data_IF_259712200456
#
_entry.id   IF_259712200456
#
_cell.length_a   1.000
_cell.length_b   1.000
_cell.length_c   1.000
_cell.angle_alpha   90.00
_cell.angle_beta   90.00
_cell.angle_gamma   90.00
#
_symmetry.space_group_name_H-M   'P 1'
#
loop_
_entity.id
_entity.type
_entity.pdbx_description
1 polymer ?
#
# COMPACT_ATOMS: atom_id res chain seq x y z
N UNK A 1 6.97 -1.12 3.90
CA UNK A 1 7.12 0.26 4.61
C UNK A 1 6.55 0.34 5.82
N UNK A 2 7.62 1.09 6.52
CA UNK A 2 6.62 2.38 7.44
C UNK A 2 6.66 3.31 7.24
N UNK A 3 5.52 4.11 7.33
CA UNK A 3 5.56 5.78 6.71
C UNK A 3 4.80 6.72 8.09
N UNK A 4 5.76 7.67 8.20
CA UNK A 4 4.92 8.90 8.85
C UNK A 4 3.77 9.46 8.24
N UNK A 5 2.94 9.53 8.58
CA UNK A 5 1.20 9.75 8.38
C UNK A 5 1.18 11.30 8.71
N UNK A 6 1.04 12.42 7.35
CA UNK A 6 1.10 13.77 7.41
C UNK A 6 -0.19 13.82 8.87
N UNK A 7 -0.29 14.55 9.56
CA UNK A 7 -0.99 15.69 10.52
C UNK A 7 -1.67 16.58 9.75
N UNK A 8 -3.15 16.61 9.54
CA UNK A 8 -3.45 17.90 9.01
C UNK A 8 -4.17 18.57 10.05
N UNK A 9 -4.28 19.97 9.55
CA UNK A 9 -4.59 20.92 10.50
C UNK A 9 -5.72 21.56 9.54
N UNK A 10 -6.47 22.45 10.64
CA UNK A 10 -7.30 23.66 10.12
C UNK A 10 -6.89 24.63 9.83
N UNK A 11 -7.06 24.91 8.69
CA UNK A 11 -6.46 26.40 7.86
C UNK A 11 -5.02 25.72 6.99
N UNK A 12 -4.63 24.21 6.98
CA UNK A 12 -3.56 23.79 6.39
C UNK A 12 -4.07 24.57 4.37
N UNK A 13 -3.11 24.58 4.16
CA UNK A 13 -3.64 25.04 2.38
C UNK A 13 -2.95 24.05 1.41
N UNK A 14 -4.38 23.10 0.96
CA UNK A 14 -3.41 22.18 0.00
C UNK A 14 -3.92 22.92 -1.47
N UNK A 15 -2.99 23.23 -2.27
CA UNK A 15 -2.44 23.64 -3.72
C UNK A 15 -3.02 22.25 -4.60
N UNK A 16 -4.14 21.83 -5.50
CA UNK A 16 -4.20 21.39 -6.35
C UNK A 16 -5.23 21.51 -7.57
N UNK A 17 -4.59 21.45 -9.04
CA UNK A 17 -5.42 21.58 -10.12
C UNK A 17 -5.69 23.29 -9.75
N UNK A 18 -4.79 24.18 -9.72
CA UNK A 18 -4.59 25.51 -9.97
C UNK A 18 -5.88 25.85 -9.19
N UNK A 19 -6.02 25.37 -8.12
CA UNK A 19 -6.89 25.91 -7.28
C UNK A 19 -6.29 25.87 -5.49
N UNK A 20 -6.26 26.14 -4.35
CA UNK A 20 -6.25 26.19 -3.22
C UNK A 20 -7.39 25.66 -2.21
N UNK A 21 -7.44 25.18 -1.39
CA UNK A 21 -8.53 24.09 -0.75
C UNK A 21 -7.70 24.26 0.68
N UNK A 22 -8.32 25.73 1.46
CA UNK A 22 -7.87 25.62 3.31
C UNK A 22 -8.30 24.25 3.96
N UNK A 23 -8.15 23.65 4.68
CA UNK A 23 -8.65 22.53 5.32
C UNK A 23 -9.74 23.17 6.49
N UNK A 24 -10.87 22.34 6.64
CA UNK A 24 -11.39 22.97 7.72
C UNK A 24 -11.56 22.20 8.95
N UNK A 25 -12.64 21.99 9.64
CA UNK A 25 -12.76 21.41 10.97
C UNK A 25 -12.93 20.24 10.94
N UNK A 26 -14.15 20.07 9.79
CA UNK A 26 -14.69 18.78 9.17
C UNK A 26 -13.52 17.95 8.97
N UNK A 27 -12.97 18.43 8.08
CA UNK A 27 -11.75 17.75 6.91
C UNK A 27 -10.94 17.01 8.09
N UNK A 28 -9.97 17.77 8.79
CA UNK A 28 -9.22 17.27 9.67
C UNK A 28 -10.12 16.42 10.78
N UNK A 29 -11.32 16.23 11.48
CA UNK A 29 -11.85 15.33 12.61
C UNK A 29 -12.26 14.22 11.37
N UNK A 30 -12.18 14.34 9.88
CA UNK A 30 -12.76 13.18 9.23
C UNK A 30 -11.42 12.21 9.16
N UNK A 31 -10.06 13.29 8.58
CA UNK A 31 -9.08 12.46 8.52
C UNK A 31 -8.56 11.71 9.60
N UNK A 32 -8.81 12.34 10.97
CA UNK A 32 -8.25 11.74 12.11
C UNK A 32 -9.21 10.71 12.39
N UNK A 33 -10.59 10.85 11.96
CA UNK A 33 -11.19 9.47 12.42
C UNK A 33 -10.77 8.81 11.73
N UNK A 34 -10.45 8.15 9.80
CA UNK A 34 -9.66 7.47 9.23
C UNK A 34 -8.67 7.51 9.50
N UNK A 35 -8.18 8.15 10.20
CA UNK A 35 -6.53 7.38 10.47
C UNK A 35 -6.74 6.67 11.63
N UNK A 36 -7.23 6.82 12.63
CA UNK A 36 -7.58 5.99 14.00
C UNK A 36 -7.98 4.42 13.81
N UNK A 37 -8.89 4.86 12.37
CA UNK A 37 -9.43 3.16 11.71
C UNK A 37 -8.44 2.41 11.38
N UNK A 38 -7.67 2.97 10.57
CA UNK A 38 -7.01 3.02 8.98
C UNK A 38 -4.98 2.44 9.92
N UNK A 39 -4.45 3.03 10.74
CA UNK A 39 -3.20 3.57 11.11
C UNK A 39 -3.17 3.06 12.60
N UNK A 40 -1.70 3.02 13.19
CA UNK A 40 -1.16 2.75 14.56
C UNK A 40 -0.77 4.39 15.03
N UNK A 41 -0.97 4.14 16.10
CA UNK A 41 -0.36 5.50 17.22
C UNK A 41 0.73 5.84 17.93
N UNK A 42 1.78 6.20 17.96
CA UNK A 42 2.86 6.55 18.35
C UNK A 42 2.70 7.13 19.56
N UNK A 43 3.55 6.68 20.39
CA UNK A 43 3.18 7.74 21.94
C UNK A 43 2.10 7.10 23.22
N UNK A 44 1.61 6.23 23.22
CA UNK A 44 1.15 4.96 23.95
C UNK A 44 -0.40 5.75 24.51
N UNK A 45 -0.91 4.81 25.16
CA UNK A 45 -2.41 5.22 25.40
C UNK A 45 -2.45 6.52 26.19
N UNK A 46 -3.09 6.92 25.63
CA UNK A 46 -4.33 8.31 25.92
C UNK A 46 -2.99 10.08 25.73
N UNK A 47 -2.18 9.63 24.98
CA UNK A 47 -1.38 10.50 24.35
C UNK A 47 -1.84 11.03 22.90
N UNK A 48 -2.92 11.87 23.12
CA UNK A 48 -3.58 12.73 22.08
C UNK A 48 -2.48 13.83 21.15
N UNK A 49 -1.61 13.81 21.38
CA UNK A 49 -0.37 14.57 20.27
C UNK A 49 -0.04 13.01 19.51
N UNK A 50 0.24 12.61 19.58
CA UNK A 50 0.74 11.03 19.40
C UNK A 50 1.16 11.15 18.22
N UNK A 51 1.62 10.37 16.91
CA UNK A 51 1.66 10.53 15.25
C UNK A 51 1.41 9.20 15.05
N UNK A 52 0.72 9.53 13.67
CA UNK A 52 0.74 8.48 13.16
C UNK A 52 1.04 7.95 12.05
N UNK A 53 1.63 6.55 12.65
CA UNK A 53 2.04 5.50 10.79
C UNK A 53 1.34 4.35 10.74
N UNK A 54 1.28 4.48 9.74
CA UNK A 54 1.21 3.55 8.08
C UNK A 54 2.40 2.57 7.90
N UNK A 55 1.53 1.29 8.02
CA UNK A 55 2.39 0.13 7.91
C UNK A 55 1.62 -0.39 6.42
N UNK A 56 2.38 -0.76 5.00
CA UNK A 56 1.58 -0.78 4.08
C UNK A 56 2.89 -1.91 3.51
N UNK A 57 2.52 -3.01 2.82
CA UNK A 57 2.77 -3.50 1.38
C UNK A 57 3.41 -2.72 0.53
N UNK A 58 4.67 -2.92 -0.11
CA UNK A 58 4.76 -1.99 -1.10
C UNK A 58 6.30 -3.07 -2.17
N UNK A 59 5.55 -2.52 -3.47
CA UNK A 59 6.42 -3.35 -4.63
C UNK A 59 7.97 -2.78 -4.95
N UNK A 60 8.77 -3.38 -4.40
CA UNK A 60 10.19 -2.63 -4.63
C UNK A 60 10.94 -2.98 -5.91
N UNK A 61 11.46 -1.90 -6.59
CA UNK A 61 12.09 -2.38 -7.88
C UNK A 61 13.37 -1.41 -7.97
N UNK A 62 13.93 -1.76 -9.36
CA UNK A 62 15.49 -0.92 -9.37
C UNK A 62 14.81 0.45 -10.15
N UNK A 63 15.27 1.74 -9.25
CA UNK A 63 15.17 3.03 -9.87
C UNK A 63 15.02 3.16 -11.26
N UNK A 64 16.72 2.15 -12.15
CA UNK A 64 16.49 2.20 -13.52
C UNK A 64 15.91 1.99 -14.47
N UNK A 65 15.08 1.30 -13.71
CA UNK A 65 13.29 0.97 -14.54
C UNK A 65 12.36 1.80 -14.71
N UNK A 66 12.41 2.44 -14.49
CA UNK A 66 11.56 4.26 -14.19
C UNK A 66 9.99 3.86 -14.45
N UNK A 67 9.62 2.93 -14.04
CA UNK A 67 8.33 1.99 -14.50
C UNK A 67 8.04 1.11 -13.26
N UNK A 68 6.63 1.47 -13.01
CA UNK A 68 5.97 0.64 -12.31
C UNK A 68 6.08 -0.87 -12.56
N UNK A 69 6.69 -2.35 -11.52
CA UNK A 69 6.64 -3.11 -11.29
C UNK A 69 5.47 -3.72 -11.97
N UNK A 70 4.70 -3.57 -11.73
CA UNK A 70 3.19 -4.38 -11.78
C UNK A 70 2.68 -4.18 -13.17
N UNK A 71 3.60 -3.13 -14.35
CA UNK A 71 2.99 -3.05 -15.66
C UNK A 71 3.90 -3.96 -16.29
N UNK A 72 3.08 -4.90 -17.29
CA UNK A 72 3.46 -5.66 -18.21
C UNK A 72 3.71 -4.95 -19.84
N UNK A 73 3.89 -5.56 -20.57
CA UNK A 73 4.85 -4.76 -22.07
C UNK A 73 3.68 -4.03 -22.71
N UNK A 74 2.44 -4.21 -22.69
CA UNK A 74 1.62 -3.35 -23.59
C UNK A 74 1.04 -2.19 -22.37
N UNK A 75 1.98 -2.21 -21.41
CA UNK A 75 2.09 -1.27 -20.13
C UNK A 75 0.70 -1.06 -19.74
N UNK A 76 -0.26 -2.25 -19.76
CA UNK A 76 -1.32 -2.12 -18.35
C UNK A 76 -0.72 -2.47 -17.19
N UNK A 77 -1.82 -2.84 -16.27
CA UNK A 77 -1.28 -3.44 -15.05
C UNK A 77 -1.99 -5.12 -15.30
N UNK A 78 -0.45 -5.59 -14.42
CA UNK A 78 -0.51 -7.18 -15.23
C UNK A 78 -1.84 -7.81 -13.71
N UNK A 79 -1.45 -6.95 -12.52
CA UNK A 79 -2.58 -6.84 -11.13
C UNK A 79 -4.07 -6.50 -11.50
N UNK A 80 -4.35 -5.47 -12.50
CA UNK A 80 -5.77 -5.50 -12.14
C UNK A 80 -6.34 -6.47 -12.92
N UNK A 81 -6.45 -7.29 -13.29
CA UNK A 81 -6.48 -8.57 -13.79
C UNK A 81 -7.03 -9.75 -13.10
N UNK A 82 -6.29 -9.34 -11.54
CA UNK A 82 -6.52 -10.35 -10.49
C UNK A 82 -6.57 -9.77 -8.82
N UNK A 83 -7.26 -8.61 -9.01
CA UNK A 83 -7.56 -8.07 -7.57
C UNK A 83 -8.17 -7.05 -7.87
N UNK A 84 -9.74 -7.12 -7.83
CA UNK A 84 -10.42 -6.27 -8.35
C UNK A 84 -11.10 -4.92 -7.44
N UNK A 85 -11.07 -5.33 -6.26
CA UNK A 85 -11.53 -4.22 -5.41
C UNK A 85 -10.47 -2.92 -5.04
N UNK A 86 -9.05 -3.14 -4.56
CA UNK A 86 -8.15 -2.11 -5.18
C UNK A 86 -8.23 -1.67 -5.99
N UNK A 87 -7.98 -1.67 -7.05
CA UNK A 87 -8.07 -1.19 -8.47
C UNK A 87 -9.00 -0.67 -8.93
N UNK A 88 -10.71 -0.81 -8.40
CA UNK A 88 -11.80 -0.41 -8.82
C UNK A 88 -11.92 0.94 -7.60
N UNK A 89 -11.28 1.08 -6.90
CA UNK A 89 -11.08 2.87 -5.88
C UNK A 89 -9.73 3.42 -6.64
N UNK A 90 -9.16 3.09 -7.43
CA UNK A 90 -8.34 3.75 -8.20
C UNK A 90 -8.82 5.01 -9.55
N UNK A 91 -8.87 5.92 -9.22
CA UNK A 91 -7.52 7.12 -8.65
C UNK A 91 -8.39 7.53 -8.03
N UNK A 92 -8.85 7.22 -6.86
CA UNK A 92 -9.07 7.54 -5.45
C UNK A 92 -8.44 7.15 -4.44
N UNK A 93 -8.35 7.89 -3.75
CA UNK A 93 -7.28 7.49 -2.02
C UNK A 93 -8.13 7.07 -0.90
N UNK A 94 -7.66 5.60 -0.57
CA UNK A 94 -8.67 4.92 0.53
C UNK A 94 -8.54 5.43 1.67
N UNK A 95 -6.99 6.19 2.04
CA UNK A 95 -6.86 7.04 3.36
C UNK A 95 -7.16 8.51 3.27
N UNK A 96 -8.06 9.05 2.61
CA UNK A 96 -8.30 10.41 2.84
C UNK A 96 -10.23 10.35 2.79
N UNK A 97 -10.47 11.16 3.82
CA UNK A 97 -12.23 11.43 2.98
C UNK A 97 -12.17 11.73 1.58
N UNK A 98 -13.99 11.49 1.75
CA UNK A 98 -14.29 11.23 0.51
C UNK A 98 -14.72 12.44 -0.45
N UNK A 99 -14.93 13.43 0.77
CA UNK A 99 -14.64 15.08 0.72
C UNK A 99 -13.74 15.65 -0.06
N UNK A 100 -12.20 15.08 -0.11
CA UNK A 100 -10.99 15.44 -0.37
C UNK A 100 -10.56 14.68 -1.68
N UNK A 101 -11.21 13.94 -1.77
CA UNK A 101 -11.61 12.85 -3.41
C UNK A 101 -11.31 14.25 -4.48
N UNK A 102 -12.26 14.95 -4.68
CA UNK A 102 -11.86 15.94 -6.09
C UNK A 102 -10.21 16.56 -6.13
N UNK A 103 -10.11 16.71 -4.58
CA UNK A 103 -7.99 17.23 -4.75
C UNK A 103 -7.52 16.12 -4.72
N UNK A 104 -7.53 15.02 -4.33
CA UNK A 104 -6.71 13.71 -4.67
C UNK A 104 -6.55 13.48 -5.49
N UNK A 105 -7.34 13.70 -6.77
CA UNK A 105 -7.87 13.72 -8.27
C UNK A 105 -7.07 15.05 -8.65
N UNK A 106 -7.57 15.82 -8.44
CA UNK A 106 -6.26 16.79 -8.71
C UNK A 106 -5.11 17.07 -8.43
N UNK A 107 -4.72 16.52 -7.71
CA UNK A 107 -3.28 16.33 -7.09
C UNK A 107 -2.45 15.28 -8.11
N UNK A 108 -3.30 14.13 -8.33
CA UNK A 108 -2.77 13.50 -8.84
C UNK A 108 -2.50 13.41 -10.94
N UNK A 109 -3.61 14.60 -11.30
CA UNK A 109 -3.64 14.90 -12.34
C UNK A 109 -2.07 15.66 -12.77
N UNK A 110 -2.25 16.66 -11.96
CA UNK A 110 -0.72 18.17 -11.52
C UNK A 110 0.50 16.89 -11.60
N UNK A 111 0.67 16.10 -10.65
CA UNK A 111 1.70 14.83 -10.73
C UNK A 111 1.98 14.43 -12.01
N UNK A 112 3.00 14.79 -12.47
CA UNK A 112 3.90 14.06 -13.80
C UNK A 112 3.82 12.99 -13.63
N UNK A 113 4.71 12.64 -12.13
CA UNK A 113 5.36 11.26 -11.63
C UNK A 113 4.00 10.11 -11.59
N UNK A 114 2.50 10.53 -11.45
CA UNK A 114 1.50 9.82 -11.50
C UNK A 114 1.05 9.25 -12.65
N UNK A 115 1.04 7.62 -12.70
CA UNK A 115 0.71 7.07 -13.72
C UNK A 115 -0.25 7.28 -14.49
N UNK A 116 -0.93 7.79 -15.73
CA UNK A 116 -2.59 8.14 -16.11
C UNK A 116 -2.93 9.33 -15.76
N UNK A 117 -2.04 10.55 -15.46
CA UNK A 117 -2.56 11.59 -14.91
C UNK A 117 -3.02 12.52 -15.87
N UNK A 118 -3.39 12.02 -17.29
CA UNK A 118 -3.44 12.37 -18.62
C UNK A 118 -4.85 11.67 -18.97
N UNK A 119 -5.09 10.83 -18.03
CA UNK A 119 -6.79 10.55 -17.93
C UNK A 119 -7.79 10.70 -16.95
N UNK A 120 -7.39 11.57 -16.23
CA UNK A 120 -7.80 12.21 -15.18
C UNK A 120 -8.31 13.74 -15.29
N UNK A 121 -9.64 13.79 -15.92
CA UNK A 121 -9.75 15.16 -16.66
C UNK A 121 -11.23 15.35 -16.07
N UNK A 122 -11.56 16.95 -15.70
CA UNK A 122 -12.36 17.63 -15.24
C UNK A 122 -13.56 18.28 -15.98
N UNK A 123 -15.12 17.56 -15.68
CA UNK A 123 -15.94 17.72 -16.65
C UNK A 123 -15.86 19.29 -17.18
N UNK A 124 -15.95 19.61 -18.38
CA UNK A 124 -16.10 20.38 -19.65
C UNK A 124 -14.62 20.77 -19.94
N UNK A 125 -13.81 19.91 -19.93
CA UNK A 125 -12.17 19.58 -20.63
C UNK A 125 -12.47 19.15 -21.71
N UNK A 126 -13.83 18.65 -22.15
CA UNK A 126 -13.87 17.10 -23.39
C UNK A 126 -13.23 17.84 -24.86
N UNK A 127 -12.28 18.50 -25.06
CA UNK A 127 -12.01 18.86 -26.28
C UNK A 127 -10.39 18.79 -26.58
N UNK A 128 -9.38 18.03 -25.84
CA UNK A 128 -8.68 17.36 -26.54
C UNK A 128 -8.10 15.86 -26.52
N UNK A 129 -8.93 14.80 -26.31
CA UNK A 129 -8.11 13.68 -26.89
C UNK A 129 -9.17 13.18 -27.85
N UNK A 130 -9.03 12.60 -28.58
CA UNK A 130 -9.84 12.30 -29.84
C UNK A 130 -10.22 10.94 -29.82
N UNK A 131 -10.35 10.40 -29.23
CA UNK A 131 -9.72 8.30 -29.20
C UNK A 131 -10.79 7.54 -28.21
N UNK A 132 -11.66 8.05 -26.69
CA UNK A 132 -12.07 6.85 -25.88
C UNK A 132 -13.38 7.04 -25.59
N UNK A 133 -13.93 6.41 -25.39
CA UNK A 133 -15.23 6.33 -24.92
C UNK A 133 -15.48 7.30 -23.82
N UNK A 134 -16.93 7.27 -23.77
CA UNK A 134 -17.54 8.13 -22.23
C UNK A 134 -16.98 8.25 -20.78
N UNK A 135 -16.58 9.24 -20.38
CA UNK A 135 -16.06 9.30 -19.49
C UNK A 135 -16.33 8.88 -18.09
N UNK A 136 -15.79 7.82 -17.56
CA UNK A 136 -16.13 7.03 -16.02
C UNK A 136 -16.43 8.10 -15.63
N UNK A 137 -17.11 8.63 -14.48
CA UNK A 137 -17.46 9.48 -13.31
C UNK A 137 -16.57 8.94 -12.20
N UNK A 138 -15.74 9.59 -11.58
CA UNK A 138 -14.94 9.57 -10.17
C UNK A 138 -15.42 9.88 -9.06
N UNK A 139 -16.05 11.46 -9.25
CA UNK A 139 -16.47 12.28 -8.34
C UNK A 139 -17.61 13.36 -8.92
N UNK A 140 -18.89 12.92 -8.37
CA UNK A 140 -19.76 13.91 -8.79
C UNK A 140 -20.79 15.21 -7.96
N UNK A 141 -20.68 16.38 -8.37
CA UNK A 141 -21.08 17.42 -7.42
C UNK A 141 -20.53 16.68 -5.72
N UNK A 142 -19.34 16.60 -5.41
CA UNK A 142 -18.18 16.73 -4.69
C UNK A 142 -18.51 15.34 -3.75
N UNK A 143 -19.34 14.58 -4.48
CA UNK A 143 -19.59 13.06 -4.36
C UNK A 143 -18.71 11.21 -5.09
N UNK A 144 -18.19 11.04 -4.13
CA UNK A 144 -17.41 9.39 -4.81
C UNK A 144 -18.38 8.63 -5.78
N UNK A 145 -18.57 9.02 -6.98
CA UNK A 145 -19.84 8.00 -7.89
C UNK A 145 -19.24 6.40 -7.33
N UNK A 146 -18.61 5.91 -7.45
CA UNK A 146 -18.78 4.76 -6.69
C UNK A 146 -18.29 4.49 -5.45
N UNK A 147 -18.76 4.76 -4.57
CA UNK A 147 -18.58 4.69 -2.96
C UNK A 147 -18.59 3.24 -2.86
N UNK A 148 -19.15 1.80 -3.25
CA UNK A 148 -19.10 0.91 -2.96
C UNK A 148 -17.39 0.20 -3.07
N UNK A 149 -17.08 1.02 -4.32
CA UNK A 149 -15.53 0.05 -4.21
C UNK A 149 -14.48 1.05 -3.67
N UNK A 150 -14.81 2.22 -2.87
CA UNK A 150 -13.96 2.83 -2.13
C UNK A 150 -13.96 2.38 -0.56
N UNK A 151 -15.24 1.96 -0.39
CA UNK A 151 -15.63 1.61 0.96
C UNK A 151 -15.20 0.00 1.26
N UNK A 152 -15.42 -0.87 0.01
CA UNK A 152 -14.96 -2.05 -0.24
C UNK A 152 -13.19 -2.21 0.44
N UNK A 153 -12.61 -0.87 -0.52
CA UNK A 153 -11.33 -0.88 -0.46
C UNK A 153 -10.79 -0.86 1.43
N UNK A 154 -11.80 0.04 2.05
CA UNK A 154 -11.27 0.65 3.84
C UNK A 154 -11.25 -0.72 3.97
N UNK A 155 -12.83 -1.37 3.83
CA UNK A 155 -12.78 -3.10 4.33
C UNK A 155 -11.79 -3.86 4.48
N UNK A 156 -11.46 -3.90 3.16
CA UNK A 156 -10.04 -4.32 2.72
C UNK A 156 -8.91 -4.35 4.07
N UNK A 157 -8.88 -2.88 3.86
CA UNK A 157 -7.55 -2.03 4.77
C UNK A 157 -7.57 -2.46 6.12
N UNK A 158 -9.04 -2.54 6.89
CA UNK A 158 -9.14 -2.63 8.16
C UNK A 158 -9.09 -4.02 8.73
N UNK A 159 -9.32 -5.37 7.73
CA UNK A 159 -9.21 -6.60 7.13
C UNK A 159 -7.80 -6.60 7.68
N UNK A 160 -7.05 -6.05 7.03
CA UNK A 160 -5.38 -6.44 6.96
C UNK A 160 -4.83 -5.99 7.96
N UNK A 161 -5.24 -4.96 8.85
CA UNK A 161 -5.04 -4.63 10.04
C UNK A 161 -5.26 -5.39 11.02
N UNK A 162 -6.28 -6.00 10.96
CA UNK A 162 -6.60 -6.92 12.13
C UNK A 162 -5.58 -8.28 11.87
N UNK A 163 -5.59 -8.69 11.11
CA UNK A 163 -4.80 -9.99 10.79
C UNK A 163 -3.08 -9.53 10.61
N UNK A 164 -2.66 -8.58 10.20
CA UNK A 164 -1.03 -8.81 10.26
C UNK A 164 -0.92 -7.24 11.24
N UNK A 165 -1.38 -6.21 10.40
CA UNK A 165 -0.44 -5.02 11.13
C UNK A 165 -0.29 -4.48 12.35
N UNK A 166 -1.80 -4.85 13.43
CA UNK A 166 -1.43 -4.46 14.45
C UNK A 166 -0.58 -5.67 15.53
N UNK A 167 -0.68 -6.93 15.11
CA UNK A 167 0.34 -7.75 15.67
C UNK A 167 2.12 -7.54 14.95
N UNK A 168 2.24 -6.89 13.94
CA UNK A 168 3.62 -6.27 13.69
C UNK A 168 3.97 -5.23 14.19
N UNK A 169 3.00 -4.15 14.22
CA UNK A 169 3.37 -3.01 15.30
C UNK A 169 3.63 -3.25 16.65
N UNK A 170 2.64 -4.22 16.91
CA UNK A 170 3.32 -4.40 18.54
C UNK A 170 4.50 -5.14 18.81
N UNK A 171 4.74 -6.28 17.72
CA UNK A 171 6.10 -6.54 17.67
C UNK A 171 7.25 -5.28 17.69
N UNK A 172 7.42 -4.45 16.40
CA UNK A 172 7.76 -3.35 16.78
C UNK A 172 8.09 -2.53 17.52
N UNK A 173 6.66 -2.13 18.33
CA UNK A 173 6.47 -1.50 19.55
C UNK A 173 7.33 -2.21 20.56
N UNK A 174 7.75 -3.46 20.98
CA UNK A 174 8.30 -4.00 22.22
C UNK A 174 9.20 -4.42 21.59
N UNK A 175 9.91 -4.27 20.40
CA UNK A 175 11.27 -4.15 20.16
C UNK A 175 12.13 -2.19 20.61
N UNK A 176 11.41 -1.46 21.24
CA UNK A 176 11.91 -0.65 21.77
C UNK A 176 12.07 0.80 21.42
N UNK A 177 12.57 1.42 21.86
CA UNK A 177 12.54 2.89 21.46
C UNK A 177 13.07 3.18 20.38
N UNK A 178 13.67 2.49 19.28
CA UNK A 178 14.01 2.56 18.13
C UNK A 178 13.49 2.91 17.31
N UNK A 179 12.03 1.92 16.93
CA UNK A 179 10.65 2.19 16.11
C UNK A 179 10.10 4.23 16.42
N UNK A 180 9.79 4.70 17.43
CA UNK A 180 10.19 5.89 17.95
C UNK A 180 11.13 6.74 17.24
N UNK A 181 12.22 6.40 17.52
CA UNK A 181 13.44 6.98 16.99
C UNK A 181 13.51 7.39 15.79
N UNK A 182 13.61 6.05 14.81
CA UNK A 182 13.53 6.55 13.78
C UNK A 182 12.17 6.66 13.09
N UNK A 183 10.79 6.62 13.31
CA UNK A 183 10.23 7.20 13.06
C UNK A 183 10.02 8.73 13.00
N UNK A 184 10.40 9.24 14.54
CA UNK A 184 10.51 10.79 14.74
C UNK A 184 11.48 11.46 13.47
N UNK A 185 12.24 11.28 13.08
CA UNK A 185 13.45 11.21 11.98
C UNK A 185 13.04 11.03 10.74
N UNK A 186 11.77 10.80 10.12
CA UNK A 186 10.90 10.69 9.24
C UNK A 186 10.95 12.37 9.03
N UNK A 187 10.94 13.06 7.32
CA UNK A 187 9.85 14.10 7.34
C UNK A 187 8.57 13.45 7.06
N UNK A 188 7.48 14.79 7.50
CA UNK A 188 6.36 14.12 6.94
C UNK A 188 6.03 13.49 5.50
N UNK A 189 5.32 12.45 5.69
CA UNK A 189 5.44 11.90 4.63
C UNK A 189 6.50 10.82 3.82
N UNK A 190 7.37 10.94 4.91
CA UNK A 190 8.57 10.12 4.38
C UNK A 190 8.39 8.86 5.03
N UNK A 191 9.52 7.92 4.46
CA UNK A 191 9.18 6.52 4.98
C UNK A 191 10.57 5.35 5.03
N UNK A 192 10.04 4.57 5.86
CA UNK A 192 11.41 3.69 5.68
C UNK A 192 10.84 2.74 5.12
N UNK A 193 11.81 1.73 4.21
CA UNK A 193 11.45 -0.16 3.62
C UNK A 193 12.17 -0.52 4.13
N UNK A 194 11.78 -1.94 4.60
CA UNK A 194 12.04 -2.72 5.16
C UNK A 194 11.27 -4.31 4.71
N UNK A 195 11.81 -5.58 5.30
CA UNK A 195 11.52 -6.82 4.71
C UNK A 195 10.31 -6.69 5.28
N UNK A 196 9.72 -7.73 4.22
CA UNK A 196 8.47 -7.71 4.40
C UNK A 196 8.31 -9.29 5.63
N UNK A 197 9.71 -9.59 6.05
CA UNK A 197 9.75 -10.69 6.84
C UNK A 197 8.53 -10.63 8.51
N UNK A 198 8.33 -9.53 9.11
CA UNK A 198 7.98 -9.63 9.94
C UNK A 198 6.64 -9.57 10.02
N UNK A 199 6.02 -9.52 8.73
CA UNK A 199 4.69 -9.69 8.14
C UNK A 199 4.34 -11.17 7.89
N UNK A 200 5.15 -11.59 7.28
CA UNK A 200 4.63 -13.53 6.93
C UNK A 200 4.85 -14.07 8.09
N UNK A 201 6.00 -13.60 9.36
CA UNK A 201 5.62 -14.57 10.44
C UNK A 201 4.49 -14.01 11.25
N UNK A 202 4.36 -13.24 11.29
CA UNK A 202 2.57 -12.87 11.69
C UNK A 202 1.51 -13.75 11.25
N UNK A 203 1.35 -13.53 9.67
CA UNK A 203 0.05 -13.97 9.36
C UNK A 203 0.58 -15.86 9.24
N UNK A 204 1.93 -16.55 9.57
CA UNK A 204 2.06 -17.73 9.41
C UNK A 204 1.56 -18.17 10.68
N UNK A 205 1.57 -17.11 11.90
CA UNK A 205 0.95 -18.05 13.11
C UNK A 205 -0.45 -18.11 13.07
N UNK A 206 -1.28 -17.79 12.24
CA UNK A 206 -2.97 -17.74 12.29
C UNK A 206 -3.41 -18.82 11.68
N UNK A 207 -2.85 -19.64 10.64
CA UNK A 207 -3.45 -21.11 10.48
C UNK A 207 -2.25 -21.91 9.87
N UNK A 208 -2.08 -23.21 10.03
CA UNK A 208 -1.83 -24.04 8.58
C UNK A 208 -1.63 -23.74 7.34
N UNK A 209 -2.85 -23.18 6.90
CA UNK A 209 -2.76 -22.90 5.29
C UNK A 209 -2.15 -21.66 5.23
N UNK A 210 -2.35 -20.48 6.31
CA UNK A 210 -1.42 -19.29 5.69
C UNK A 210 0.05 -19.25 6.18
N UNK A 211 0.31 -20.49 7.09
CA UNK A 211 1.87 -20.56 7.08
C UNK A 211 2.41 -21.19 5.40
N UNK A 212 1.53 -21.92 5.19
CA UNK A 212 2.10 -22.64 3.59
C UNK A 212 2.29 -21.74 2.75
N UNK A 213 0.94 -20.84 2.87
CA UNK A 213 0.96 -19.67 1.97
C UNK A 213 2.13 -18.82 1.89
N UNK A 214 2.41 -18.18 3.28
CA UNK A 214 3.89 -17.78 3.42
C UNK A 214 5.05 -18.27 3.16
N UNK A 215 5.31 -19.50 2.76
CA UNK A 215 6.14 -20.42 2.33
C UNK A 215 6.40 -20.16 1.00
N UNK A 216 5.13 -20.97 0.72
CA UNK A 216 5.40 -20.88 -0.79
C UNK A 216 5.72 -19.05 -1.43
N UNK A 217 5.01 -18.26 -1.00
CA UNK A 217 5.20 -16.93 -1.10
C UNK A 217 7.30 -16.67 -0.95
N UNK A 218 7.27 -17.37 0.09
CA UNK A 218 9.30 -16.83 0.18
C UNK A 218 9.74 -17.23 -0.96
N UNK A 219 9.00 -18.69 -1.13
CA UNK A 219 9.56 -19.70 -2.35
C UNK A 219 9.94 -18.10 -3.43
N UNK A 220 8.63 -17.84 -4.14
CA UNK A 220 8.47 -17.20 -5.37
C UNK A 220 9.09 -15.49 -5.23
N UNK A 221 9.69 -14.99 -3.54
CA UNK A 221 9.83 -13.83 -3.81
C UNK A 221 11.72 -13.71 -4.06
N UNK A 222 12.25 -15.19 -3.30
CA UNK A 222 13.10 -15.40 -3.50
C UNK A 222 13.61 -15.83 -4.93
N UNK A 223 13.02 -16.20 -6.04
CA UNK A 223 13.20 -16.57 -7.26
C UNK A 223 13.12 -15.43 -8.13
N UNK A 224 11.94 -14.86 -7.38
CA UNK A 224 12.20 -13.09 -8.40
C UNK A 224 12.92 -12.29 -7.80
N UNK A 225 13.54 -12.32 -6.73
CA UNK A 225 14.89 -11.39 -6.19
C UNK A 225 15.71 -11.79 -6.93
N UNK A 226 15.80 -13.32 -7.17
CA UNK A 226 17.27 -13.19 -8.01
C UNK A 226 17.34 -13.33 -9.12
N UNK A 227 16.54 -13.09 -10.17
CA UNK A 227 15.90 -12.74 -11.15
C UNK A 227 16.34 -11.51 -11.68
N UNK A 228 15.92 -10.66 -10.75
CA UNK A 228 15.78 -9.54 -10.72
C UNK A 228 17.21 -8.46 -10.56
N UNK A 229 18.07 -9.68 -9.71
CA UNK A 229 19.63 -9.15 -9.21
C UNK A 229 20.18 -9.55 -10.53
N UNK A 230 20.20 -10.77 -11.57
CA UNK A 230 21.29 -10.66 -12.17
C UNK A 230 20.42 -10.20 -13.80
N UNK A 231 19.36 -9.67 -13.55
CA UNK A 231 19.17 -8.58 -14.75
C UNK A 231 19.66 -7.42 -14.72
N UNK A 232 19.83 -7.19 -13.44
CA UNK A 232 20.21 -5.52 -12.86
C UNK A 232 21.90 -5.44 -13.06
N UNK A 233 22.73 -6.81 -12.28
CA UNK A 233 24.23 -6.34 -13.03
C UNK A 233 24.66 -6.93 -14.65
N UNK A 234 23.19 -7.40 -15.30
CA UNK A 234 23.71 -7.74 -16.91
C UNK A 234 23.22 -6.02 -17.36
N UNK A 235 22.42 -5.57 -17.16
CA UNK A 235 22.05 -3.92 -17.18
C UNK A 235 23.92 -2.68 -16.72
N UNK A 236 24.55 -3.24 -15.85
CA UNK A 236 25.92 -2.51 -15.77
C UNK A 236 25.17 -0.99 -14.74
N UNK A 237 24.12 -0.67 -14.41
CA UNK A 237 23.69 0.73 -14.24
C UNK A 237 24.24 0.93 -12.68
N UNK A 238 24.94 2.55 -12.77
CA UNK A 238 25.86 2.45 -11.80
C UNK A 238 24.57 2.74 -10.05
N UNK A 239 23.19 3.28 -10.24
CA UNK A 239 22.34 3.70 -9.50
C UNK A 239 21.47 2.39 -8.93
N UNK A 240 21.55 1.13 -9.41
CA UNK A 240 21.16 -0.06 -9.25
C UNK A 240 21.73 -0.74 -7.93
N UNK A 241 22.86 -0.07 -7.81
CA UNK A 241 23.58 -0.98 -6.55
C UNK A 241 23.10 -0.77 -5.10
N UNK A 242 22.51 0.62 -4.67
CA UNK A 242 21.84 0.61 -3.48
C UNK A 242 20.78 -0.70 -3.27
N UNK A 243 20.04 -0.48 -4.22
CA UNK A 243 18.88 -1.51 -4.51
C UNK A 243 19.41 -2.89 -4.68
N UNK A 244 20.19 -3.31 -5.32
CA UNK A 244 21.06 -4.38 -5.43
C UNK A 244 21.58 -4.67 -3.87
N UNK A 245 22.01 -4.06 -3.04
CA UNK A 245 22.15 -4.70 -1.52
C UNK A 245 21.15 -4.21 -0.59
N UNK A 246 19.97 -4.09 -0.96
CA UNK A 246 18.80 -3.98 -0.30
C UNK A 246 18.32 -5.46 -0.58
N UNK A 247 17.60 -5.92 -1.75
CA UNK A 247 17.09 -6.65 -2.54
C UNK A 247 17.85 -8.21 -1.96
N UNK A 248 19.26 -8.22 -2.06
CA UNK A 248 20.29 -9.18 -1.63
C UNK A 248 20.20 -9.42 0.26
N UNK A 249 20.00 -8.21 1.32
CA UNK A 249 19.53 -8.44 2.49
C UNK A 249 18.20 -8.94 2.96
N UNK A 250 17.08 -8.55 1.78
CA UNK A 250 15.65 -9.14 1.68
C UNK A 250 16.03 -10.66 1.76
N UNK A 251 16.48 -11.27 0.51
CA UNK A 251 16.57 -12.33 0.40
C UNK A 251 17.33 -13.27 1.48
N UNK A 252 18.31 -12.35 2.35
CA UNK A 252 19.10 -13.64 3.34
C UNK A 252 17.82 -13.17 4.51
N UNK A 253 17.03 -12.42 4.50
CA UNK A 253 15.97 -12.47 5.23
C UNK A 253 14.79 -13.58 5.52
N UNK A 254 14.73 -13.52 3.95
CA UNK A 254 13.82 -14.43 3.75
C UNK A 254 14.14 -15.61 3.78
N UNK A 255 15.15 -15.93 3.20
CA UNK A 255 16.05 -17.64 3.91
C UNK A 255 15.92 -17.86 5.52
N UNK A 256 16.11 -17.18 6.03
CA UNK A 256 16.51 -16.82 7.45
C UNK A 256 14.52 -17.21 8.18
N UNK A 257 13.76 -16.26 7.08
CA UNK A 257 12.44 -16.87 7.60
C UNK A 257 11.74 -17.91 7.40
N UNK A 258 12.08 -18.46 6.23
CA UNK A 258 11.69 -20.02 5.38
C UNK A 258 11.91 -21.10 6.50
N UNK A 259 13.41 -21.14 6.97
CA UNK A 259 13.39 -22.23 8.08
C UNK A 259 12.57 -21.89 9.66
N UNK A 260 12.84 -20.47 9.93
CA UNK A 260 11.70 -20.13 11.05
C UNK A 260 10.28 -20.85 10.87
N UNK A 261 9.57 -20.43 9.99
CA UNK A 261 8.11 -20.75 9.56
C UNK A 261 8.09 -22.50 9.55
N UNK A 262 9.37 -23.44 8.50
CA UNK A 262 9.21 -24.68 8.33
C UNK A 262 9.49 -25.39 10.32
N UNK A 263 9.83 -24.37 11.14
CA UNK A 263 10.26 -25.47 12.55
C UNK A 263 9.05 -24.50 13.75
N UNK A 264 8.17 -23.50 12.59
CA UNK A 264 6.75 -23.25 13.74
C UNK A 264 6.44 -24.07 14.12
N UNK A 265 5.78 -23.86 15.52
CA UNK A 265 4.76 -25.27 16.01
C UNK A 265 3.12 -24.74 14.88
N UNK A 266 2.50 -25.75 15.07
CA UNK A 266 0.34 -26.00 14.11
C UNK A 266 0.32 -24.97 15.14
N UNK A 267 -0.34 -23.73 14.92
CA UNK A 267 -1.54 -22.67 15.64
C UNK A 267 -2.45 -23.89 16.18
N UNK A 268 -2.55 -22.97 17.43
CA UNK A 268 -3.83 -23.89 18.82
C UNK A 268 -4.90 -24.06 18.28
N UNK A 269 -5.62 -23.15 16.75
CA UNK A 269 -6.89 -22.99 16.28
C UNK A 269 -6.88 -22.04 14.66
N UNK A 270 -7.60 -22.77 14.01
CA UNK A 270 -7.60 -22.59 12.57
C UNK A 270 -8.79 -21.05 12.90
N UNK A 271 -8.40 -20.66 11.79
CA UNK A 271 -9.48 -19.26 11.54
C UNK A 271 -9.74 -19.29 10.06
N UNK A 272 -11.03 -19.76 9.91
CA UNK A 272 -11.46 -19.94 8.56
C UNK A 272 -12.29 -19.28 8.06
N UNK A 273 -12.09 -18.06 8.83
CA UNK A 273 -12.63 -16.64 7.68
C UNK A 273 -11.61 -16.37 7.26
N UNK A 274 -10.34 -16.42 7.75
CA UNK A 274 -9.16 -15.49 6.98
C UNK A 274 -8.63 -16.75 6.04
N UNK A 275 -8.83 -18.03 6.29
CA UNK A 275 -8.38 -19.04 5.36
C UNK A 275 -9.48 -18.60 4.02
N UNK A 276 -10.78 -18.48 4.11
CA UNK A 276 -11.63 -18.15 3.37
C UNK A 276 -11.15 -17.26 2.57
N UNK A 277 -11.38 -15.69 3.41
CA UNK A 277 -10.90 -14.09 2.24
C UNK A 277 -9.44 -14.75 1.70
N UNK A 278 -8.34 -15.80 1.84
CA UNK A 278 -7.44 -16.13 1.47
C UNK A 278 -7.69 -16.91 -0.16
N UNK A 279 -8.81 -18.00 0.28
CA UNK A 279 -9.06 -18.85 -1.40
C UNK A 279 -10.34 -18.04 -2.06
N UNK A 280 -10.99 -17.25 -1.38
CA UNK A 280 -11.74 -16.28 -2.35
C UNK A 280 -11.34 -15.08 -3.48
N UNK A 281 -10.18 -15.09 -2.91
CA UNK A 281 -9.06 -14.37 -4.24
C UNK A 281 -8.19 -15.05 -4.95
N UNK A 282 -8.17 -16.28 -4.56
CA UNK A 282 -7.25 -17.09 -5.21
C UNK A 282 -8.36 -18.23 -6.60
N UNK A 283 -9.58 -17.83 -6.16
CA UNK A 283 -10.85 -18.30 -7.34
C UNK A 283 -10.61 -17.58 -8.32
N UNK A 284 -10.00 -16.15 -8.28
CA UNK A 284 -10.18 -15.53 -9.61
C UNK A 284 -8.97 -15.87 -10.44
N UNK A 285 -8.04 -16.58 -10.22
CA UNK A 285 -6.83 -16.64 -10.81
C UNK A 285 -6.76 -18.10 -11.60
N UNK A 286 -7.86 -18.64 -11.56
CA UNK A 286 -8.36 -20.11 -12.79
C UNK A 286 -9.24 -20.12 -14.05
N UNK A 287 -8.72 -18.82 -14.79
CA UNK A 287 -9.40 -18.72 -16.41
C UNK A 287 -8.01 -17.90 -17.10
N UNK A 288 -7.62 -18.69 -17.57
CA UNK A 288 -6.63 -18.37 -19.18
C UNK A 288 -5.56 -19.23 -19.57
N UNK A 289 -6.03 -20.05 -20.50
CA UNK A 289 -4.74 -20.50 -21.17
C UNK A 289 -4.95 -19.95 -22.71
#
# INVERSE_FOLDING_TARGET
MIRRVPKHRVGERWRAGGREHALDADDVAAADTLAAHLFHRIGGPGNSGGEWVALTLQGYDYPSLGRCAALADDGRCSVHADKPSICGAVPLDPLLPDRLQSRVLAARRDDAAWLGANCIVEAGDEMRSPASAFPIPLVTAGHVADRTALDTHRDALVFERAVWRNAVFASLAESGQGLHDAVSRLAPGGYLTVSIVPVLLAVAQVSAHCRALCIGFIDDQLALIGASVDAALARRHADDRPATRELRGFAQALERARHALAAMPAPAADAPRIDAWLDDRSDTGTLAA
#
